data_IF_565395341039
#
_entry.id   IF_565395341039
#
_cell.length_a   1.000
_cell.length_b   1.000
_cell.length_c   1.000
_cell.angle_alpha   90.00
_cell.angle_beta   90.00
_cell.angle_gamma   90.00
#
_symmetry.space_group_name_H-M   'P 1'
#
loop_
_entity.id
_entity.type
_entity.pdbx_description
1 polymer ?
#
# COMPACT_ATOMS: atom_id res chain seq x y z
N UNK A 1 -5.75 13.97 -46.78
CA UNK A 1 -4.96 14.74 -45.49
C UNK A 1 -4.00 14.05 -44.70
N UNK A 2 -2.93 13.19 -44.52
CA UNK A 2 -2.44 12.43 -43.34
C UNK A 2 -1.69 13.24 -42.66
N UNK A 3 -2.17 13.85 -41.36
CA UNK A 3 -1.17 14.19 -40.18
C UNK A 3 -0.21 12.86 -39.75
N UNK A 4 1.40 13.17 -40.02
CA UNK A 4 2.24 12.51 -39.41
C UNK A 4 2.35 13.22 -38.11
N UNK A 5 2.03 12.94 -36.92
CA UNK A 5 2.63 13.19 -35.55
C UNK A 5 3.85 13.03 -35.09
N UNK A 6 5.02 13.85 -35.20
CA UNK A 6 6.24 13.93 -34.79
C UNK A 6 6.60 14.08 -33.28
N UNK A 7 6.31 12.84 -32.54
CA UNK A 7 6.59 12.76 -31.19
C UNK A 7 8.28 13.02 -31.13
N UNK A 8 8.13 14.57 -30.48
CA UNK A 8 9.94 14.52 -30.19
C UNK A 8 10.02 14.15 -28.72
N UNK A 9 11.24 13.37 -28.72
CA UNK A 9 11.61 12.47 -27.80
C UNK A 9 12.66 13.62 -26.91
N UNK A 10 12.58 14.28 -25.68
CA UNK A 10 13.02 15.03 -24.97
C UNK A 10 14.11 13.78 -24.18
N UNK A 11 15.16 14.32 -24.04
CA UNK A 11 16.35 13.49 -23.17
C UNK A 11 16.05 14.47 -21.59
N UNK A 12 15.56 13.30 -20.72
CA UNK A 12 15.94 13.54 -19.44
C UNK A 12 17.75 13.29 -18.88
N UNK A 13 17.93 14.45 -18.85
CA UNK A 13 19.40 14.50 -18.35
C UNK A 13 19.54 14.11 -16.39
N UNK A 14 19.78 12.98 -16.14
CA UNK A 14 19.55 12.77 -14.96
C UNK A 14 20.83 13.14 -14.31
N UNK A 15 20.95 14.25 -13.17
CA UNK A 15 22.03 14.63 -12.59
C UNK A 15 22.22 13.89 -11.26
N UNK A 16 23.39 13.04 -11.66
CA UNK A 16 23.86 11.90 -9.73
C UNK A 16 24.68 13.39 -8.59
N UNK A 17 23.32 13.82 -7.53
CA UNK A 17 23.45 14.11 -6.60
C UNK A 17 24.80 13.16 -6.13
N UNK A 18 25.83 13.60 -5.49
CA UNK A 18 26.69 12.67 -4.75
C UNK A 18 26.61 13.37 -3.13
N UNK A 19 26.14 12.14 -2.45
CA UNK A 19 26.34 12.50 -1.29
C UNK A 19 27.33 12.48 -0.19
N UNK A 20 28.09 13.18 -0.02
CA UNK A 20 29.56 13.12 1.02
C UNK A 20 29.16 12.04 2.26
N UNK A 21 29.55 11.17 2.52
CA UNK A 21 29.79 10.34 3.56
C UNK A 21 30.63 11.05 5.06
N UNK A 22 29.63 11.56 5.70
CA UNK A 22 30.25 11.81 7.25
C UNK A 22 30.72 10.70 7.50
N UNK A 23 31.96 9.95 8.23
CA UNK A 23 32.14 9.31 9.16
C UNK A 23 32.31 9.45 10.39
N UNK A 24 31.25 8.95 11.22
CA UNK A 24 31.86 9.12 13.23
C UNK A 24 32.36 7.84 13.66
N UNK A 25 33.07 8.56 14.24
CA UNK A 25 34.11 7.65 15.14
C UNK A 25 33.71 6.41 16.18
N UNK A 26 33.85 5.33 16.11
CA UNK A 26 33.41 4.08 17.28
C UNK A 26 34.53 4.68 18.04
N UNK A 27 33.70 4.44 19.58
CA UNK A 27 34.55 4.02 20.69
C UNK A 27 34.50 2.33 20.78
N UNK A 28 35.87 2.18 21.29
CA UNK A 28 36.11 0.41 21.43
C UNK A 28 35.53 0.80 23.16
N UNK A 29 34.95 -0.36 23.24
CA UNK A 29 34.78 -0.52 24.69
C UNK A 29 34.83 -2.34 25.35
N UNK A 30 35.40 -2.72 25.78
CA UNK A 30 35.74 -4.12 26.62
C UNK A 30 35.22 -5.35 26.98
N UNK A 31 36.02 -6.16 26.60
CA UNK A 31 35.55 -7.30 27.11
C UNK A 31 35.51 -7.67 28.33
N UNK A 32 34.15 -8.79 28.74
CA UNK A 32 34.47 -9.57 29.87
C UNK A 32 34.04 -11.01 29.76
N UNK A 33 34.37 -11.50 30.64
CA UNK A 33 34.30 -13.48 30.29
C UNK A 33 33.01 -13.86 30.15
N UNK A 34 32.96 -15.33 29.60
CA UNK A 34 31.68 -16.06 29.54
C UNK A 34 31.69 -16.93 31.05
N UNK A 35 30.40 -16.57 31.09
CA UNK A 35 29.46 -17.46 31.87
C UNK A 35 29.24 -18.60 31.22
N UNK A 36 29.26 -19.69 31.40
CA UNK A 36 28.70 -20.93 30.87
C UNK A 36 27.68 -21.57 31.78
N UNK A 37 25.70 -21.13 31.04
CA UNK A 37 24.39 -21.93 31.67
C UNK A 37 24.03 -23.01 30.66
N UNK A 38 23.54 -23.81 31.04
CA UNK A 38 23.02 -25.22 30.03
C UNK A 38 21.46 -24.67 29.93
N UNK A 39 21.44 -23.79 28.93
CA UNK A 39 19.83 -23.07 29.00
C UNK A 39 19.57 -24.83 28.04
N UNK A 40 18.16 -25.28 28.77
CA UNK A 40 17.65 -26.39 28.12
C UNK A 40 17.05 -25.51 27.16
N UNK A 41 17.28 -25.81 25.87
CA UNK A 41 16.43 -25.73 24.59
C UNK A 41 14.73 -25.95 24.92
N UNK A 42 14.29 -25.49 25.99
CA UNK A 42 12.77 -25.75 25.34
C UNK A 42 12.49 -24.45 23.91
N UNK A 43 12.50 -25.20 23.08
CA UNK A 43 11.89 -24.20 21.90
C UNK A 43 10.07 -23.56 22.41
N UNK A 44 10.21 -22.22 23.07
CA UNK A 44 9.15 -21.48 23.19
C UNK A 44 8.80 -21.06 21.41
N UNK A 45 7.93 -21.95 21.18
CA UNK A 45 7.37 -21.03 19.44
C UNK A 45 7.68 -19.50 20.22
N UNK A 46 8.45 -18.95 18.95
CA UNK A 46 7.95 -17.09 19.41
C UNK A 46 6.26 -16.77 18.67
N UNK A 47 5.61 -17.07 20.08
CA UNK A 47 4.68 -16.36 19.24
C UNK A 47 4.56 -14.96 19.50
N UNK A 48 4.26 -14.92 17.80
CA UNK A 48 4.11 -13.42 17.62
C UNK A 48 3.20 -12.77 18.34
N UNK A 49 4.40 -11.40 18.83
CA UNK A 49 3.86 -10.31 19.91
C UNK A 49 2.01 -10.01 19.65
N UNK A 50 1.87 -9.87 18.48
CA UNK A 50 0.20 -9.47 18.35
C UNK A 50 -0.62 -10.61 17.18
N UNK A 51 -1.68 -10.98 17.60
CA UNK A 51 -2.22 -11.79 16.93
C UNK A 51 -2.99 -11.05 15.84
N UNK A 52 -3.70 -11.07 14.77
CA UNK A 52 -4.12 -11.20 13.61
C UNK A 52 -5.60 -11.31 13.53
N UNK A 53 -6.86 -10.71 13.06
CA UNK A 53 -8.07 -10.87 12.76
C UNK A 53 -7.91 -10.69 11.36
N UNK A 54 -8.44 -12.18 10.98
CA UNK A 54 -8.61 -12.10 9.68
C UNK A 54 -10.12 -12.04 9.55
N UNK A 55 -10.72 -11.18 8.44
CA UNK A 55 -11.84 -10.97 8.74
C UNK A 55 -12.68 -11.06 7.06
N UNK A 56 -13.17 -12.26 6.39
CA UNK A 56 -13.45 -12.64 5.19
C UNK A 56 -14.57 -12.14 4.52
N UNK A 57 -15.14 -11.90 3.21
CA UNK A 57 -16.41 -11.24 2.67
C UNK A 57 -16.57 -12.36 1.84
N UNK A 58 -17.25 -13.31 1.62
CA UNK A 58 -17.27 -14.42 0.94
C UNK A 58 -18.42 -14.49 -0.03
N UNK A 59 -17.88 -14.14 -1.33
CA UNK A 59 -19.44 -13.45 -2.37
C UNK A 59 -19.03 -13.45 -3.63
N UNK A 60 -19.70 -13.25 -4.64
CA UNK A 60 -19.69 -12.50 -5.82
C UNK A 60 -19.34 -10.97 -6.16
N UNK A 61 -17.89 -11.13 -6.55
CA UNK A 61 -16.97 -10.44 -6.87
C UNK A 61 -17.42 -9.73 -8.08
N UNK A 62 -17.47 -8.83 -9.25
CA UNK A 62 -18.00 -8.07 -10.19
C UNK A 62 -16.73 -8.90 -10.68
N UNK A 63 -16.90 -9.48 -11.89
CA UNK A 63 -16.48 -10.26 -13.35
C UNK A 63 -15.63 -11.73 -12.73
N UNK A 64 -15.84 -12.01 -11.79
CA UNK A 64 -15.77 -13.37 -10.78
C UNK A 64 -16.56 -14.18 -11.94
N UNK A 65 -15.77 -15.49 -12.29
CA UNK A 65 -15.92 -16.57 -12.91
C UNK A 65 -16.58 -17.88 -12.18
N UNK A 66 -17.58 -17.40 -11.51
CA UNK A 66 -18.07 -18.33 -10.09
C UNK A 66 -19.44 -18.66 -11.11
N UNK A 67 -19.67 -20.11 -10.29
CA UNK A 67 -21.36 -20.63 -10.97
C UNK A 67 -22.49 -19.48 -11.04
N UNK A 68 -23.30 -19.97 -11.90
CA UNK A 68 -24.17 -19.10 -12.18
C UNK A 68 -25.37 -18.80 -11.13
N UNK A 69 -25.57 -19.51 -10.48
CA UNK A 69 -26.45 -19.70 -8.97
C UNK A 69 -25.76 -18.96 -8.03
N UNK A 70 -23.99 -19.39 -7.54
CA UNK A 70 -23.48 -18.89 -6.49
C UNK A 70 -23.22 -17.35 -6.27
N UNK A 71 -24.31 -17.04 -4.87
CA UNK A 71 -24.20 -15.71 -4.51
C UNK A 71 -25.11 -14.85 -5.52
N UNK A 72 -25.81 -15.30 -6.33
CA UNK A 72 -27.02 -14.55 -7.15
C UNK A 72 -27.90 -13.83 -6.59
N UNK A 73 -27.98 -14.24 -5.50
CA UNK A 73 -28.99 -12.80 -4.62
C UNK A 73 -27.90 -11.67 -3.80
N UNK A 74 -27.02 -11.32 -4.13
CA UNK A 74 -26.19 -10.55 -3.77
C UNK A 74 -26.29 -11.15 -2.32
N UNK A 75 -25.94 -12.36 -1.64
CA UNK A 75 -25.69 -12.37 -0.05
C UNK A 75 -24.35 -12.59 0.08
N UNK A 76 -23.69 -12.42 1.16
CA UNK A 76 -22.43 -12.42 1.21
C UNK A 76 -22.07 -13.63 2.52
N UNK A 77 -21.25 -14.19 2.28
CA UNK A 77 -20.58 -15.03 3.99
C UNK A 77 -19.54 -14.65 4.69
N UNK A 78 -19.68 -13.60 5.60
CA UNK A 78 -18.90 -13.13 6.51
C UNK A 78 -18.47 -13.92 7.78
N UNK A 79 -16.68 -14.19 7.71
CA UNK A 79 -16.26 -15.21 8.56
C UNK A 79 -15.23 -13.75 9.46
N UNK A 80 -14.96 -14.19 10.25
CA UNK A 80 -13.88 -13.35 11.28
C UNK A 80 -13.28 -14.81 12.38
N UNK A 81 -11.71 -14.39 12.03
CA UNK A 81 -11.04 -15.88 11.99
C UNK A 81 -9.65 -15.01 13.03
N UNK A 82 -9.62 -15.01 14.17
CA UNK A 82 -7.95 -14.93 14.74
C UNK A 82 -7.23 -15.53 14.55
N UNK A 83 -6.13 -15.20 13.70
CA UNK A 83 -4.91 -16.09 13.75
C UNK A 83 -3.67 -15.45 14.18
N UNK A 84 -2.83 -16.72 14.30
CA UNK A 84 -1.13 -16.02 14.57
C UNK A 84 -0.47 -16.58 13.03
N UNK A 85 0.42 -15.63 13.37
CA UNK A 85 1.38 -15.82 12.06
C UNK A 85 2.62 -16.60 12.90
N UNK A 86 3.43 -17.21 12.85
CA UNK A 86 4.29 -18.47 13.15
C UNK A 86 5.63 -17.98 12.14
N UNK A 87 6.65 -18.52 12.65
CA UNK A 87 8.07 -18.02 11.75
C UNK A 87 8.29 -19.32 10.90
N UNK A 88 8.00 -20.01 11.07
CA UNK A 88 8.04 -21.55 10.13
C UNK A 88 6.83 -21.30 8.86
N UNK A 89 6.11 -20.06 8.41
CA UNK A 89 5.46 -19.85 7.92
C UNK A 89 3.90 -20.31 7.58
N UNK A 90 3.87 -20.80 9.05
CA UNK A 90 2.21 -21.35 8.99
C UNK A 90 1.05 -20.31 9.93
N UNK A 91 -0.10 -20.36 9.42
CA UNK A 91 -0.91 -19.40 9.92
C UNK A 91 -1.90 -20.18 10.75
N UNK A 92 -2.09 -20.13 11.44
CA UNK A 92 -2.57 -20.72 12.95
C UNK A 92 -3.82 -20.18 13.43
N UNK A 93 -5.17 -20.61 13.14
CA UNK A 93 -6.63 -19.89 13.94
C UNK A 93 -6.77 -19.96 15.57
N UNK A 94 -6.92 -19.12 15.68
CA UNK A 94 -6.79 -18.81 17.60
C UNK A 94 -7.98 -20.06 18.23
N UNK A 95 -8.91 -19.84 17.25
CA UNK A 95 -10.23 -20.83 17.64
C UNK A 95 -10.22 -22.14 16.19
N UNK A 96 -10.46 -23.46 16.76
CA UNK A 96 -10.79 -24.79 15.48
C UNK A 96 -11.92 -24.20 14.83
N UNK A 97 -12.59 -23.71 15.78
CA UNK A 97 -14.00 -22.90 14.75
C UNK A 97 -14.39 -21.68 14.33
N UNK A 98 -14.97 -21.46 13.21
CA UNK A 98 -15.20 -20.25 12.97
C UNK A 98 -17.37 -19.79 12.38
N UNK A 99 -17.42 -18.74 13.28
CA UNK A 99 -18.89 -18.96 13.24
C UNK A 99 -19.78 -17.96 13.17
N UNK A 100 -20.63 -17.77 12.24
CA UNK A 100 -21.28 -16.71 11.29
C UNK A 100 -23.05 -17.00 11.68
N UNK A 101 -23.60 -15.67 11.13
CA UNK A 101 -25.16 -16.15 11.40
C UNK A 101 -25.68 -16.13 9.87
N UNK A 102 -26.50 -17.37 9.56
CA UNK A 102 -27.17 -17.76 8.59
C UNK A 102 -28.71 -17.35 9.21
N UNK A 103 -29.45 -17.91 7.78
CA UNK A 103 -30.99 -18.07 7.72
C UNK A 103 -31.45 -18.88 8.95
N UNK A 104 -31.15 -19.75 9.47
CA UNK A 104 -31.72 -20.68 10.53
C UNK A 104 -30.84 -19.97 11.38
N UNK A 105 -30.11 -19.55 11.78
CA UNK A 105 -29.16 -19.26 13.05
C UNK A 105 -27.88 -19.36 13.10
N UNK A 106 -27.51 -19.44 14.09
CA UNK A 106 -25.49 -19.72 14.32
C UNK A 106 -24.94 -21.03 12.91
N UNK A 107 -24.44 -20.32 12.70
CA UNK A 107 -23.49 -21.85 11.84
C UNK A 107 -21.89 -21.77 12.48
N UNK A 108 -21.85 -23.00 13.02
CA UNK A 108 -20.06 -23.07 13.48
C UNK A 108 -19.53 -24.58 12.32
N UNK A 109 -18.86 -23.69 12.09
CA UNK A 109 -17.77 -24.47 11.05
C UNK A 109 -16.37 -25.10 11.78
N UNK A 110 -15.24 -26.27 11.73
CA UNK A 110 -14.22 -25.96 11.77
C UNK A 110 -13.40 -25.44 10.82
N UNK A 111 -12.29 -24.74 11.21
CA UNK A 111 -11.43 -24.04 10.26
C UNK A 111 -10.23 -24.02 10.93
N UNK A 112 -9.40 -24.88 9.82
CA UNK A 112 -7.71 -24.86 9.76
C UNK A 112 -6.75 -23.95 9.30
N UNK A 113 -5.70 -24.06 9.93
CA UNK A 113 -4.78 -22.76 9.46
C UNK A 113 -3.98 -23.73 8.02
N UNK A 114 -3.36 -22.89 7.55
CA UNK A 114 -2.19 -23.39 6.37
C UNK A 114 -1.12 -22.60 6.10
N UNK A 115 -0.71 -22.29 4.86
CA UNK A 115 0.69 -21.75 5.04
C UNK A 115 0.30 -20.32 4.73
N UNK A 116 1.39 -19.66 5.03
CA UNK A 116 1.74 -17.85 4.36
C UNK A 116 2.74 -18.35 3.88
N UNK A 117 3.03 -16.70 3.14
CA UNK A 117 4.12 -16.46 2.55
C UNK A 117 3.86 -14.54 1.90
N UNK A 118 5.38 -14.43 1.72
CA UNK A 118 5.63 -13.23 0.96
C UNK A 118 6.59 -13.45 -0.04
N UNK A 119 5.92 -12.72 -1.02
CA UNK A 119 6.53 -13.09 -2.62
C UNK A 119 7.64 -12.13 -2.49
N UNK A 120 8.38 -12.69 -3.10
CA UNK A 120 10.37 -12.20 -3.13
C UNK A 120 10.42 -10.83 -2.86
N UNK A 121 9.19 -10.24 -3.72
CA UNK A 121 9.65 -8.54 -4.15
C UNK A 121 8.97 -7.80 -2.41
N UNK A 122 8.56 -8.61 -1.88
CA UNK A 122 7.74 -8.40 -0.10
C UNK A 122 6.72 -7.42 -0.68
N UNK A 123 6.06 -7.73 -1.61
CA UNK A 123 4.83 -6.74 -1.72
C UNK A 123 3.10 -7.42 -1.84
N UNK A 124 3.26 -8.84 -1.72
CA UNK A 124 2.36 -9.74 -1.91
C UNK A 124 2.18 -10.62 -0.84
N UNK A 125 1.01 -11.05 0.02
CA UNK A 125 1.10 -11.74 0.83
C UNK A 125 0.32 -13.11 0.43
N UNK A 126 0.45 -14.28 0.65
CA UNK A 126 -0.45 -15.40 0.74
C UNK A 126 -0.65 -15.89 1.38
N UNK A 127 -1.63 -16.31 1.81
CA UNK A 127 -2.61 -17.21 3.33
C UNK A 127 -3.17 -18.56 2.78
N UNK A 128 -2.96 -19.20 3.90
CA UNK A 128 -4.26 -20.22 2.83
C UNK A 128 -5.20 -20.44 4.45
N UNK A 129 -6.23 -20.90 4.33
CA UNK A 129 -6.87 -21.72 5.21
C UNK A 129 -8.75 -22.39 4.67
N UNK A 130 -8.52 -23.74 5.28
CA UNK A 130 -9.11 -24.98 5.03
C UNK A 130 -9.94 -25.08 5.80
N UNK A 131 -11.59 -25.50 5.40
CA UNK A 131 -12.65 -25.81 5.87
C UNK A 131 -13.00 -26.87 5.50
N UNK A 132 -12.78 -28.16 6.54
CA UNK A 132 -13.18 -29.66 6.28
C UNK A 132 -14.47 -29.53 6.00
N UNK A 133 -15.48 -29.03 6.63
CA UNK A 133 -16.73 -29.28 6.46
C UNK A 133 -17.65 -27.95 5.82
N UNK A 134 -18.31 -28.14 4.96
CA UNK A 134 -18.96 -27.41 4.15
C UNK A 134 -19.65 -26.58 5.16
N UNK A 135 -19.98 -25.22 4.34
CA UNK A 135 -20.86 -24.13 5.28
C UNK A 135 -21.58 -23.73 3.90
N UNK A 136 -22.70 -23.05 4.48
CA UNK A 136 -24.04 -22.56 3.63
C UNK A 136 -24.24 -21.12 4.05
N UNK A 137 -24.86 -20.05 3.37
CA UNK A 137 -25.24 -19.41 3.46
C UNK A 137 -26.27 -18.53 2.48
N UNK A 138 -27.38 -18.82 2.60
CA UNK A 138 -28.32 -19.25 1.51
C UNK A 138 -27.79 -19.73 -0.09
N UNK A 139 -27.61 -18.86 -0.31
CA UNK A 139 -26.80 -19.35 -1.82
C UNK A 139 -25.32 -18.86 -2.19
N UNK A 140 -24.93 -18.83 -0.92
CA UNK A 140 -23.17 -19.02 -1.29
C UNK A 140 -22.91 -20.34 -0.02
N UNK A 141 -21.93 -21.02 -0.70
CA UNK A 141 -21.71 -21.89 -0.12
C UNK A 141 -20.13 -22.48 -0.63
N UNK A 142 -19.46 -22.97 0.79
CA UNK A 142 -18.07 -23.59 0.38
C UNK A 142 -18.09 -24.96 0.60
N UNK A 143 -17.71 -25.73 0.23
CA UNK A 143 -18.12 -27.20 -0.30
C UNK A 143 -16.54 -27.73 1.11
N UNK A 144 -17.22 -29.38 1.71
CA UNK A 144 -16.21 -29.74 2.60
C UNK A 144 -14.44 -29.77 2.03
N UNK A 145 -13.58 -29.42 2.72
CA UNK A 145 -12.13 -30.19 2.24
C UNK A 145 -11.65 -28.58 1.40
N UNK A 146 -12.59 -27.57 0.93
CA UNK A 146 -11.73 -26.18 0.17
C UNK A 146 -11.03 -25.69 1.03
N UNK A 147 -10.05 -25.27 0.43
CA UNK A 147 -9.15 -24.21 0.66
C UNK A 147 -9.48 -23.03 0.07
N UNK A 148 -9.21 -21.90 0.69
CA UNK A 148 -8.73 -20.73 0.62
C UNK A 148 -7.73 -20.18 0.45
N UNK A 149 -7.50 -19.61 -0.65
CA UNK A 149 -6.53 -18.32 -0.54
C UNK A 149 -6.55 -17.48 -0.53
N UNK A 150 -6.05 -16.38 0.45
CA UNK A 150 -6.49 -15.49 0.48
C UNK A 150 -5.18 -14.33 -0.31
N UNK A 151 -5.20 -13.40 -0.84
CA UNK A 151 -3.69 -12.44 -1.68
C UNK A 151 -4.08 -11.12 -0.98
N UNK A 152 -3.10 -10.62 -0.64
CA UNK A 152 -3.17 -8.66 -0.13
C UNK A 152 -1.59 -8.50 -0.97
N UNK A 153 -2.07 -7.37 -0.50
CA UNK A 153 -0.67 -6.25 -0.71
C UNK A 153 -0.34 -5.70 1.01
N UNK A 154 0.93 -5.66 0.68
CA UNK A 154 2.12 -5.42 1.82
C UNK A 154 2.88 -4.36 1.74
N UNK A 155 3.28 -3.60 3.00
CA UNK A 155 4.40 -2.64 3.36
C UNK A 155 5.18 -2.47 4.35
N UNK A 156 6.03 -2.21 4.31
CA UNK A 156 6.88 -2.21 5.36
C UNK A 156 7.19 -1.01 5.72
N UNK A 157 7.58 -0.59 7.34
CA UNK A 157 7.27 0.81 7.48
C UNK A 157 8.15 1.59 6.54
N UNK A 158 10.09 1.13 6.06
CA UNK A 158 10.59 1.63 5.40
C UNK A 158 10.11 1.88 4.08
N UNK A 159 9.31 1.08 3.50
CA UNK A 159 8.75 1.13 2.06
C UNK A 159 8.07 2.17 2.43
N UNK A 160 6.78 2.22 3.22
CA UNK A 160 5.89 3.63 3.10
C UNK A 160 6.78 5.04 3.11
N UNK A 161 7.66 5.03 3.90
CA UNK A 161 8.63 6.23 4.66
C UNK A 161 9.06 6.76 3.23
N UNK A 162 9.81 5.45 2.54
CA UNK A 162 10.46 5.98 1.16
C UNK A 162 8.94 6.26 0.08
N UNK A 163 7.88 6.19 -0.04
CA UNK A 163 6.60 6.41 -0.92
C UNK A 163 6.31 7.71 -0.14
N UNK A 164 6.29 8.27 0.80
CA UNK A 164 5.72 9.19 1.47
C UNK A 164 6.69 10.57 0.92
N UNK A 165 8.11 10.05 0.95
CA UNK A 165 9.49 11.17 1.19
C UNK A 165 9.39 11.13 -0.58
N UNK A 166 9.11 10.41 -1.30
CA UNK A 166 9.19 10.82 -2.91
C UNK A 166 7.61 11.44 -2.92
N UNK A 167 6.22 11.12 -2.69
CA UNK A 167 5.52 12.06 -2.91
C UNK A 167 5.40 13.49 -2.75
N UNK A 168 6.41 13.69 -1.42
CA UNK A 168 6.28 15.07 -0.97
C UNK A 168 7.52 15.86 -1.34
N UNK A 169 8.64 15.24 -1.73
CA UNK A 169 9.32 15.51 -3.11
C UNK A 169 8.41 16.41 -4.47
N UNK A 170 7.78 15.22 -5.06
CA UNK A 170 7.24 15.73 -6.09
C UNK A 170 6.03 17.11 -5.77
N UNK A 171 5.71 17.05 -4.65
CA UNK A 171 4.47 18.02 -4.04
C UNK A 171 5.23 19.03 -3.67
N UNK A 172 6.36 19.09 -3.25
CA UNK A 172 7.38 20.16 -3.17
C UNK A 172 7.72 20.98 -4.85
N UNK A 173 8.33 20.02 -5.59
CA UNK A 173 8.46 20.35 -6.76
C UNK A 173 7.66 21.46 -7.39
N UNK A 174 6.31 20.51 -7.94
CA UNK A 174 5.42 21.40 -8.38
C UNK A 174 4.55 22.32 -7.46
N UNK A 175 5.01 22.90 -6.05
CA UNK A 175 4.75 23.84 -5.10
C UNK A 175 5.55 25.26 -5.73
N UNK A 176 6.93 24.84 -5.76
CA UNK A 176 7.74 25.71 -6.35
C UNK A 176 7.36 26.19 -7.70
N UNK A 177 7.31 25.42 -8.62
CA UNK A 177 6.91 25.67 -10.09
C UNK A 177 5.95 27.06 -10.50
N UNK A 178 4.90 25.96 -9.20
CA UNK A 178 3.49 27.05 -9.21
C UNK A 178 3.47 28.28 -8.71
N UNK A 179 4.77 28.69 -7.52
CA UNK A 179 5.08 29.95 -7.11
C UNK A 179 6.04 30.64 -8.19
N UNK A 180 6.52 30.14 -9.09
CA UNK A 180 7.46 30.81 -9.93
C UNK A 180 6.08 31.19 -10.90
N UNK A 181 5.33 30.96 -11.48
CA UNK A 181 4.31 31.22 -12.74
C UNK A 181 3.23 31.92 -11.58
N UNK A 182 2.71 31.88 -10.59
CA UNK A 182 2.07 32.85 -9.80
C UNK A 182 3.11 34.45 -9.77
N UNK A 183 4.50 34.26 -9.21
CA UNK A 183 5.36 35.62 -9.14
C UNK A 183 5.19 36.52 -10.85
N UNK A 184 5.82 35.46 -12.23
CA UNK A 184 5.59 35.72 -13.45
C UNK A 184 4.15 36.65 -13.37
N UNK A 185 3.27 35.88 -13.11
CA UNK A 185 1.60 36.37 -13.07
C UNK A 185 1.58 38.13 -12.68
N UNK A 186 2.15 38.05 -11.13
CA UNK A 186 2.34 39.13 -10.69
C UNK A 186 3.19 40.44 -11.18
N UNK A 187 4.21 40.01 -11.54
CA UNK A 187 4.81 40.77 -12.76
C UNK A 187 4.35 41.50 -13.97
N UNK A 188 3.24 40.39 -14.12
CA UNK A 188 2.05 40.93 -16.32
C UNK A 188 1.36 41.63 -15.48
N UNK A 189 1.10 41.18 -14.16
CA UNK A 189 -0.16 42.55 -13.79
C UNK A 189 -0.29 43.92 -13.01
N UNK A 190 1.46 44.09 -12.61
CA UNK A 190 1.98 45.22 -12.13
C UNK A 190 1.77 46.25 -12.27
N UNK A 191 1.76 47.35 -11.68
CA UNK A 191 1.31 48.70 -11.88
C UNK A 191 2.32 49.57 -13.35
N UNK A 192 1.21 49.71 -14.40
CA UNK A 192 1.69 50.21 -15.39
C UNK A 192 2.30 51.78 -15.23
N UNK A 193 2.98 52.25 -15.92
CA UNK A 193 3.44 53.37 -16.11
C UNK A 193 3.41 53.96 -17.64
N UNK A 194 2.65 55.27 -17.72
CA UNK A 194 2.62 55.62 -18.84
C UNK A 194 3.90 56.00 -19.65
N UNK A 195 3.95 55.82 -20.68
CA UNK A 195 5.51 56.24 -21.03
C UNK A 195 4.97 56.72 -22.40
N UNK A 196 5.36 58.34 -22.46
CA UNK A 196 4.77 59.78 -23.15
C UNK A 196 5.42 59.83 -24.61
N UNK A 197 6.72 59.15 -24.74
CA UNK A 197 7.38 59.34 -25.66
C UNK A 197 7.46 58.12 -26.29
N UNK A 198 5.80 57.18 -26.24
CA UNK A 198 5.64 56.44 -26.81
C UNK A 198 4.66 55.84 -27.19
N UNK A 199 3.69 56.72 -26.22
CA UNK A 199 2.63 56.79 -25.88
C UNK A 199 1.66 55.65 -25.64
N UNK A 200 2.09 54.61 -24.56
CA UNK A 200 2.30 53.77 -24.45
C UNK A 200 1.90 53.42 -23.00
N UNK A 201 1.18 52.28 -22.46
CA UNK A 201 1.61 52.06 -20.85
C UNK A 201 2.69 50.78 -20.77
N UNK A 202 3.27 50.99 -20.44
CA UNK A 202 4.98 50.17 -20.10
C UNK A 202 4.56 49.28 -18.62
N UNK A 203 4.31 48.08 -18.65
CA UNK A 203 5.10 47.91 -16.90
C UNK A 203 6.05 48.37 -16.54
N UNK A 204 5.90 48.67 -15.24
CA UNK A 204 7.39 49.38 -14.07
C UNK A 204 8.20 48.74 -14.37
N UNK A 205 7.97 47.07 -14.43
CA UNK A 205 8.71 46.33 -13.23
C UNK A 205 9.84 45.64 -14.99
N UNK A 206 11.47 46.19 -15.21
CA UNK A 206 12.36 45.53 -15.85
C UNK A 206 12.73 44.04 -16.19
N UNK A 207 12.44 43.25 -16.82
CA UNK A 207 12.80 42.19 -16.64
C UNK A 207 11.15 40.77 -16.69
N UNK A 208 10.19 41.20 -17.32
CA UNK A 208 9.48 40.74 -18.03
C UNK A 208 9.60 39.04 -18.40
N UNK A 209 9.33 38.21 -17.75
CA UNK A 209 9.83 36.72 -18.62
C UNK A 209 9.05 36.98 -20.24
N UNK A 210 9.72 36.21 -21.31
CA UNK A 210 9.33 36.10 -22.56
C UNK A 210 8.25 34.85 -22.60
N UNK A 211 7.50 35.33 -23.40
CA UNK A 211 6.14 34.23 -23.80
C UNK A 211 6.45 32.66 -23.71
N UNK A 212 7.77 32.85 -24.34
CA UNK A 212 8.64 31.54 -24.48
C UNK A 212 8.75 30.92 -22.94
N UNK A 213 9.52 31.85 -22.42
CA UNK A 213 10.09 31.34 -20.80
C UNK A 213 8.69 31.23 -20.12
N UNK A 214 7.91 31.80 -20.17
CA UNK A 214 6.31 31.77 -19.92
C UNK A 214 5.71 29.98 -20.26
N UNK A 215 5.88 30.24 -21.35
CA UNK A 215 5.00 28.71 -21.74
C UNK A 215 5.88 27.41 -21.37
N UNK A 216 7.36 27.57 -21.31
CA UNK A 216 8.21 26.56 -20.77
C UNK A 216 8.56 26.73 -19.30
N UNK A 217 7.85 27.24 -18.72
CA UNK A 217 7.42 26.91 -16.95
C UNK A 217 5.86 26.58 -16.91
N UNK A 218 4.74 27.49 -17.51
CA UNK A 218 4.18 26.44 -18.06
C UNK A 218 3.81 24.95 -18.18
N UNK A 219 4.76 24.10 -18.94
CA UNK A 219 5.21 22.72 -19.69
C UNK A 219 6.00 21.99 -18.25
N UNK A 220 6.77 22.70 -17.35
CA UNK A 220 7.34 22.21 -16.11
C UNK A 220 6.59 21.75 -15.16
N UNK A 221 5.80 23.03 -14.70
CA UNK A 221 4.50 23.12 -13.67
C UNK A 221 3.66 21.83 -14.47
N UNK A 222 3.15 21.70 -15.40
CA UNK A 222 1.83 20.30 -15.88
C UNK A 222 2.90 18.94 -15.82
N UNK A 223 4.30 18.87 -16.32
CA UNK A 223 5.23 17.89 -15.91
C UNK A 223 5.03 17.31 -14.52
N UNK A 224 5.55 18.59 -13.25
CA UNK A 224 5.54 18.11 -11.96
C UNK A 224 3.89 17.88 -10.99
N UNK A 225 3.38 18.37 -11.97
CA UNK A 225 1.71 17.49 -11.42
C UNK A 225 1.62 16.29 -11.80
N UNK A 226 1.93 16.36 -13.18
CA UNK A 226 1.29 14.81 -13.52
C UNK A 226 2.43 13.91 -12.33
N UNK A 227 3.65 14.07 -12.48
CA UNK A 227 4.65 13.75 -11.33
C UNK A 227 4.26 13.52 -10.58
N UNK A 228 3.59 14.17 -9.54
CA UNK A 228 2.27 14.15 -8.48
C UNK A 228 1.64 13.57 -8.26
N UNK A 229 1.18 13.44 -9.10
CA UNK A 229 -0.10 11.97 -9.46
C UNK A 229 0.06 10.97 -9.50
N UNK A 230 1.18 10.96 -10.22
CA UNK A 230 1.49 9.72 -10.65
C UNK A 230 2.35 8.81 -9.22
N UNK A 231 3.04 10.10 -7.84
CA UNK A 231 3.46 9.81 -6.82
C UNK A 231 2.22 8.71 -6.02
N UNK A 232 1.11 9.97 -5.88
CA UNK A 232 -0.12 10.04 -5.44
C UNK A 232 -0.54 8.57 -5.66
N UNK A 233 -0.96 8.21 -6.59
CA UNK A 233 -1.68 7.06 -7.24
C UNK A 233 -0.54 5.68 -6.78
N UNK A 234 0.45 5.79 -6.89
CA UNK A 234 1.44 5.15 -6.26
C UNK A 234 1.77 4.89 -4.33
N UNK A 235 1.28 5.63 -3.92
CA UNK A 235 1.32 5.70 -2.22
C UNK A 235 -0.12 5.07 -1.74
N UNK A 236 0.09 3.83 -1.21
CA UNK A 236 -1.51 3.58 -0.10
C UNK A 236 -2.03 4.72 0.44
N UNK A 237 -3.30 4.76 0.40
CA UNK A 237 -3.58 5.58 1.15
C UNK A 237 -3.65 5.12 3.01
N UNK A 238 -3.57 5.96 4.34
CA UNK A 238 -3.48 5.45 5.42
C UNK A 238 -4.38 4.64 5.66
N UNK A 239 -5.62 5.07 5.25
CA UNK A 239 -7.26 4.98 5.72
C UNK A 239 -7.34 3.45 5.18
N UNK A 240 -6.27 2.87 4.41
CA UNK A 240 -6.83 1.34 3.31
C UNK A 240 -5.25 0.72 3.22
N UNK A 241 -4.62 0.91 4.72
CA UNK A 241 -3.71 0.32 5.36
C UNK A 241 -4.56 -0.40 6.52
N UNK A 242 -4.20 -1.52 7.32
CA UNK A 242 -3.93 -1.95 8.50
C UNK A 242 -3.58 -1.17 9.49
N UNK A 243 -3.89 -1.19 10.85
CA UNK A 243 -2.99 -1.13 12.10
C UNK A 243 -1.20 -1.42 11.66
N UNK A 244 -0.36 -1.02 12.19
CA UNK A 244 1.16 -1.74 12.07
C UNK A 244 0.49 -2.89 12.67
N UNK A 245 1.34 -4.27 12.04
CA UNK A 245 1.64 -5.17 13.02
C UNK A 245 3.24 -5.68 12.80
N UNK A 246 2.99 -6.61 14.31
CA UNK A 246 4.42 -7.26 13.05
C UNK A 246 4.35 -8.86 12.69
N UNK A 247 5.10 -9.43 11.46
CA UNK A 247 4.87 -10.55 10.88
C UNK A 247 6.34 -10.54 11.21
N UNK A 248 6.64 -12.45 11.34
CA UNK A 248 7.74 -13.14 11.57
C UNK A 248 8.51 -12.78 10.49
N UNK A 249 9.94 -12.49 10.72
CA UNK A 249 10.92 -12.26 9.50
C UNK A 249 11.23 -10.80 9.10
N UNK A 250 10.26 -10.06 9.71
CA UNK A 250 10.38 -8.82 9.14
C UNK A 250 10.10 -7.58 10.33
N UNK A 251 10.76 -6.79 9.80
CA UNK A 251 11.50 -5.34 11.66
C UNK A 251 10.19 -5.54 12.10
N UNK A 252 10.87 -5.08 13.35
CA UNK A 252 10.00 -4.56 14.63
C UNK A 252 8.98 -3.49 14.20
N UNK A 253 9.51 -2.44 13.15
CA UNK A 253 9.39 -1.07 13.01
C UNK A 253 7.62 -1.04 12.10
N UNK A 254 7.44 -2.25 11.55
CA UNK A 254 5.75 -2.60 11.89
C UNK A 254 5.81 -2.87 10.07
N UNK A 255 4.58 -4.05 10.03
CA UNK A 255 4.29 -4.05 8.42
C UNK A 255 2.83 -4.16 8.34
N UNK A 256 2.33 -3.39 7.60
CA UNK A 256 1.35 -2.90 7.32
C UNK A 256 0.53 -3.37 6.06
N UNK A 257 -0.66 -4.32 6.23
CA UNK A 257 -1.13 -4.91 5.10
C UNK A 257 -2.45 -4.33 4.40
N UNK A 258 -2.69 -4.42 3.03
CA UNK A 258 -3.37 -3.03 2.59
C UNK A 258 -5.20 -3.82 2.60
N UNK A 259 -6.17 -2.96 3.33
CA UNK A 259 -7.05 -3.81 3.13
C UNK A 259 -8.03 -3.72 1.78
N UNK A 260 -8.57 -4.70 2.12
CA UNK A 260 -9.13 -5.58 0.31
C UNK A 260 -8.96 -5.88 0.08
N UNK A 261 -7.84 -7.31 0.67
CA UNK A 261 -7.42 -8.57 -0.36
C UNK A 261 -8.40 -9.38 -1.37
N UNK A 262 -7.62 -10.15 -1.79
CA UNK A 262 -8.42 -10.95 -2.43
C UNK A 262 -8.82 -12.42 -1.99
N UNK A 263 -9.97 -13.03 -2.10
CA UNK A 263 -10.12 -14.45 -1.28
C UNK A 263 -10.15 -15.20 -2.66
N UNK A 264 -9.44 -16.31 -3.22
CA UNK A 264 -9.84 -17.12 -4.05
C UNK A 264 -10.54 -18.73 -3.23
N UNK A 265 -11.16 -19.23 -4.33
CA UNK A 265 -11.36 -20.66 -4.23
C UNK A 265 -10.90 -21.36 -5.77
N UNK A 266 -9.42 -22.18 -5.51
CA UNK A 266 -8.78 -22.40 -6.70
C UNK A 266 -8.23 -21.18 -7.58
N UNK A 267 -8.68 -20.94 -8.89
CA UNK A 267 -8.57 -20.01 -10.06
C UNK A 267 -9.87 -19.08 -9.78
N UNK A 268 -10.58 -19.21 -8.60
CA UNK A 268 -11.71 -18.01 -9.31
C UNK A 268 -11.81 -17.21 -7.91
N UNK A 269 -11.81 -15.79 -8.29
CA UNK A 269 -12.11 -14.82 -7.17
C UNK A 269 -12.97 -15.17 -6.46
N UNK A 270 -13.66 -15.48 -5.11
CA UNK A 270 -14.93 -15.50 -4.21
C UNK A 270 -14.92 -14.95 -3.29
N UNK A 271 -14.14 -13.81 -2.83
CA UNK A 271 -14.52 -12.52 -2.52
C UNK A 271 -13.44 -11.67 -2.06
N UNK A 272 -13.38 -11.07 -0.39
CA UNK A 272 -12.55 -9.96 -0.24
C UNK A 272 -11.90 -10.33 0.78
N UNK A 273 -10.69 -10.00 1.85
CA UNK A 273 -10.64 -10.33 3.27
C UNK A 273 -9.71 -8.82 3.62
N UNK A 274 -9.90 -8.67 4.78
CA UNK A 274 -9.24 -7.61 5.61
C UNK A 274 -8.24 -8.01 6.42
N UNK A 275 -7.00 -7.71 7.15
CA UNK A 275 -6.49 -8.08 8.41
C UNK A 275 -6.07 -6.91 9.28
N UNK A 276 -6.55 -7.10 10.46
CA UNK A 276 -5.81 -6.01 11.46
C UNK A 276 -5.48 -6.80 12.50
N UNK A 277 -4.06 -6.30 13.00
CA UNK A 277 -3.45 -6.62 14.12
C UNK A 277 -4.87 -6.77 15.51
N UNK A 278 -4.54 -7.56 16.59
CA UNK A 278 -5.99 -7.24 17.68
C UNK A 278 -4.44 -6.49 18.86
N UNK A 279 -4.94 -5.64 19.36
CA UNK A 279 -4.43 -4.64 19.84
C UNK A 279 -4.64 -4.74 21.46
N UNK A 280 -6.29 -5.45 21.60
CA UNK A 280 -6.76 -5.57 22.87
C UNK A 280 -7.05 -6.92 23.24
N UNK A 281 -6.49 -7.67 23.45
CA UNK A 281 -6.36 -9.02 24.20
C UNK A 281 -6.50 -9.14 25.55
#
# INVERSE_FOLDING_TARGET
MKFMSILALVPLSAEAFSAGSLSMPTPRSSMVPRGDSPSTDSQADAITANPWRLTLDIGREPLANMPFDWARSGCRMPLVIPCDFQSDNKLIPRAETVSFTGPNGAVVSPVRGGEWEVSNNDKEIKCELTFPKKMERRDVWIDAGTTLTLFGTVYTAEELERLNQEFYAAREEAWELGGELNEIADQIEGPKKWNEEKQVWENRMDGVPSIFSQMQKRVQHMAAQAKQKQKADQRPSLKDLSDGGTLPGFSERGFFIQKQGLVKIGNVVAGRWYAEPITNL
#
